data_IF_637456022187
#
_entry.id   IF_637456022187
#
_cell.length_a   1.000
_cell.length_b   1.000
_cell.length_c   1.000
_cell.angle_alpha   90.00
_cell.angle_beta   90.00
_cell.angle_gamma   90.00
#
_symmetry.space_group_name_H-M   'P 1'
#
loop_
_entity.id
_entity.type
_entity.pdbx_description
1 polymer ?
#
# COMPACT_ATOMS: atom_id res chain seq x y z
N UNK A 1 -8.74 25.80 -10.94
CA UNK A 1 -7.64 25.09 -10.92
C UNK A 1 -8.05 23.57 -11.37
N UNK A 2 -6.58 23.43 -12.02
CA UNK A 2 -6.40 22.21 -12.98
C UNK A 2 -6.25 20.95 -12.44
N UNK A 3 -7.22 19.75 -11.97
CA UNK A 3 -6.90 18.76 -11.40
C UNK A 3 -6.31 17.94 -12.37
N UNK A 4 -6.05 17.92 -13.32
CA UNK A 4 -5.10 17.17 -14.41
C UNK A 4 -3.88 16.52 -13.32
N UNK A 5 -2.99 17.10 -13.02
CA UNK A 5 -1.99 16.16 -11.80
C UNK A 5 -2.83 14.70 -11.68
N UNK A 6 -3.88 15.15 -10.43
CA UNK A 6 -4.05 13.93 -9.55
C UNK A 6 -4.96 13.02 -10.31
N UNK A 7 -5.08 13.02 -11.69
CA UNK A 7 -5.68 12.07 -12.68
C UNK A 7 -4.51 11.22 -13.18
N UNK A 8 -3.50 11.26 -13.01
CA UNK A 8 -2.15 10.76 -13.47
C UNK A 8 -1.88 9.76 -12.08
N UNK A 9 -2.21 9.71 -11.08
CA UNK A 9 -1.97 8.80 -9.67
C UNK A 9 -2.27 7.63 -10.28
N UNK A 10 -1.18 6.33 -9.83
CA UNK A 10 -1.18 4.94 -9.93
C UNK A 10 -2.83 4.87 -9.25
N UNK A 11 -3.88 3.85 -9.68
CA UNK A 11 -4.46 3.55 -9.23
C UNK A 11 -4.67 2.32 -8.51
N UNK A 12 -3.66 1.66 -8.85
CA UNK A 12 -2.95 0.70 -7.89
C UNK A 12 -2.56 1.30 -6.38
N UNK A 13 -1.92 2.03 -6.10
CA UNK A 13 -1.15 2.79 -5.02
C UNK A 13 -1.71 3.79 -4.63
N UNK A 14 -2.16 4.32 -5.20
CA UNK A 14 -3.36 5.65 -4.70
C UNK A 14 -4.11 4.92 -3.42
N UNK A 15 -4.70 4.27 -3.18
CA UNK A 15 -5.60 3.66 -2.08
C UNK A 15 -4.75 3.55 -0.86
N UNK A 16 -5.41 4.37 0.21
CA UNK A 16 -4.51 4.63 1.39
C UNK A 16 -4.00 3.49 1.94
N UNK A 17 -4.58 2.18 2.07
CA UNK A 17 -3.79 0.93 2.68
C UNK A 17 -2.66 0.55 1.70
N UNK A 18 -3.06 0.39 0.74
CA UNK A 18 -1.71 0.51 -0.27
C UNK A 18 0.03 1.22 -0.40
N UNK A 19 -0.66 2.79 -0.50
CA UNK A 19 0.05 3.62 -0.72
C UNK A 19 0.86 3.65 0.69
N UNK A 20 0.15 3.08 2.57
CA UNK A 20 0.94 3.02 3.58
C UNK A 20 2.10 1.73 3.53
N UNK A 21 1.41 0.63 2.97
CA UNK A 21 2.37 -0.52 2.75
C UNK A 21 3.65 -0.16 2.02
N UNK A 22 3.68 0.45 0.86
CA UNK A 22 4.57 1.24 -0.31
C UNK A 22 5.40 2.02 0.79
N UNK A 23 4.96 2.61 1.26
CA UNK A 23 5.63 3.75 2.64
C UNK A 23 6.38 2.88 3.20
N UNK A 24 5.64 1.56 4.10
CA UNK A 24 6.49 1.32 5.32
C UNK A 24 7.41 0.89 4.89
N UNK A 25 7.66 0.07 3.53
CA UNK A 25 8.26 -0.70 2.82
C UNK A 25 9.57 0.07 2.08
N UNK A 26 8.95 0.96 1.83
CA UNK A 26 10.18 2.14 1.15
C UNK A 26 10.86 2.70 2.23
N UNK A 27 11.03 2.62 3.40
CA UNK A 27 11.79 3.10 4.88
C UNK A 27 12.14 1.80 5.33
N UNK A 28 11.54 0.42 5.07
CA UNK A 28 12.42 -0.66 5.67
C UNK A 28 12.32 -1.86 4.29
N UNK A 29 12.84 -2.31 4.06
CA UNK A 29 12.86 -3.37 2.88
C UNK A 29 12.09 -4.46 3.20
N UNK A 30 12.22 -4.91 4.31
CA UNK A 30 11.76 -5.94 4.99
C UNK A 30 10.89 -5.70 6.15
N UNK A 31 9.79 -6.07 6.69
CA UNK A 31 9.31 -5.90 8.00
C UNK A 31 8.06 -7.18 8.24
N UNK A 32 8.30 -7.94 9.29
CA UNK A 32 7.24 -8.72 9.54
C UNK A 32 5.47 -8.04 9.89
N UNK A 33 4.92 -9.46 9.11
CA UNK A 33 3.58 -8.53 8.62
C UNK A 33 3.16 -8.73 9.64
N UNK A 34 2.86 -8.94 10.89
CA UNK A 34 2.55 -8.44 12.07
C UNK A 34 2.64 -7.03 12.44
N UNK A 35 4.16 -6.88 12.43
CA UNK A 35 4.61 -5.71 12.76
C UNK A 35 3.96 -4.53 11.72
N UNK A 36 3.75 -4.79 10.30
CA UNK A 36 3.50 -3.59 9.25
C UNK A 36 1.70 -3.82 9.56
N UNK A 37 0.85 -4.71 9.89
CA UNK A 37 -0.14 -4.80 10.20
C UNK A 37 -0.29 -3.72 11.24
N UNK A 38 0.25 -4.19 12.37
CA UNK A 38 -0.10 -3.22 13.36
C UNK A 38 -0.07 -1.90 13.38
N UNK A 39 1.61 -1.70 12.60
CA UNK A 39 1.90 -0.17 12.27
C UNK A 39 0.54 0.30 11.33
N UNK A 40 -0.34 -0.40 10.52
CA UNK A 40 -0.90 0.55 9.58
C UNK A 40 -2.50 -0.13 9.91
N UNK A 41 -2.18 -0.61 11.02
CA UNK A 41 -3.76 -0.60 12.17
C UNK A 41 -4.88 -1.30 10.96
N UNK A 42 -4.41 -2.39 10.22
CA UNK A 42 -5.27 -3.30 9.39
C UNK A 42 -5.60 -4.85 10.37
N UNK A 43 -6.88 -4.96 9.97
CA UNK A 43 -6.71 -6.38 9.99
C UNK A 43 -5.85 -7.76 8.79
N UNK A 44 -5.22 -8.17 9.41
CA UNK A 44 -4.76 -9.83 8.56
C UNK A 44 -5.57 -9.82 7.33
N UNK A 45 -6.76 -9.82 7.17
CA UNK A 45 -7.34 -10.20 5.98
C UNK A 45 -7.59 -8.58 5.02
N UNK A 46 -7.53 -7.72 5.64
CA UNK A 46 -7.17 -6.25 4.61
C UNK A 46 -5.76 -5.90 4.30
N UNK A 47 -4.86 -6.64 5.13
CA UNK A 47 -3.59 -6.22 4.45
C UNK A 47 -2.87 -7.39 3.50
N UNK A 48 -3.26 -8.58 3.55
CA UNK A 48 -3.27 -9.93 2.74
C UNK A 48 -3.90 -9.42 1.51
N UNK A 49 -5.32 -9.02 1.33
CA UNK A 49 -6.09 -8.06 -0.17
C UNK A 49 -5.01 -7.72 -0.57
N UNK A 50 -4.70 -6.51 0.22
CA UNK A 50 -3.85 -5.12 0.02
C UNK A 50 -2.36 -5.54 -0.87
N UNK A 51 -1.86 -6.24 -0.27
CA UNK A 51 -0.63 -7.26 -0.55
C UNK A 51 -0.89 -7.83 -1.94
N UNK A 52 -1.86 -8.68 -2.08
CA UNK A 52 -2.43 -9.46 -3.46
C UNK A 52 -2.14 -8.83 -4.19
N UNK A 53 -3.29 -7.45 -4.33
CA UNK A 53 -3.07 -6.49 -5.07
C UNK A 53 -1.67 -5.66 -6.14
N UNK A 54 -1.08 -5.39 -4.48
CA UNK A 54 -0.01 -4.66 -5.04
C UNK A 54 1.14 -6.23 -5.86
N UNK A 55 1.46 -7.07 -5.29
CA UNK A 55 1.91 -8.13 -5.93
C UNK A 55 1.31 -8.88 -7.35
N UNK A 56 0.20 -8.69 -7.68
CA UNK A 56 -0.58 -9.00 -8.90
C UNK A 56 -0.34 -7.82 -9.65
N UNK A 57 -0.26 -6.54 -9.26
CA UNK A 57 0.58 -5.69 -10.22
C UNK A 57 1.68 -5.04 -10.87
N UNK A 58 2.73 -5.92 -9.79
CA UNK A 58 4.18 -6.10 -10.06
C UNK A 58 5.09 -5.43 -9.34
N UNK A 59 4.47 -4.95 -7.90
CA UNK A 59 5.10 -4.02 -7.15
C UNK A 59 5.54 -4.65 -6.08
#
# INVERSE_FOLDING_TARGET
MNAEPFLQLDRVIHEKGRLGIMSALAAAPEMPFTELRDLLQMTDGNLTSHMRTLQEAGY
#
